data_IF_910479491649
#
_entry.id   IF_910479491649
#
_cell.length_a   1.000
_cell.length_b   1.000
_cell.length_c   1.000
_cell.angle_alpha   90.00
_cell.angle_beta   90.00
_cell.angle_gamma   90.00
#
_symmetry.space_group_name_H-M   'P 1'
#
loop_
_entity.id
_entity.type
_entity.pdbx_description
1 polymer ?
#
# COMPACT_ATOMS: atom_id res chain seq x y z
N UNK A 1 13.25 30.43 -10.09
CA UNK A 1 12.61 28.81 -10.91
C UNK A 1 13.04 28.27 -8.91
N UNK A 2 11.87 27.99 -8.47
CA UNK A 2 11.99 26.43 -7.30
C UNK A 2 12.98 25.45 -8.13
N UNK A 3 14.05 24.91 -7.33
CA UNK A 3 14.37 23.54 -7.33
C UNK A 3 13.69 22.74 -6.84
N UNK A 4 12.51 21.87 -7.59
CA UNK A 4 11.31 21.42 -7.13
C UNK A 4 12.20 19.59 -6.72
N UNK A 5 12.81 19.84 -5.05
CA UNK A 5 13.11 18.75 -5.03
C UNK A 5 12.43 17.60 -4.45
N UNK A 6 11.85 16.38 -5.69
CA UNK A 6 11.54 15.66 -5.41
C UNK A 6 11.81 14.61 -4.54
N UNK A 7 10.83 14.17 -2.94
CA UNK A 7 10.59 13.74 -1.76
C UNK A 7 11.19 12.57 -2.07
N UNK A 8 11.62 11.65 -1.43
CA UNK A 8 12.12 10.75 -1.42
C UNK A 8 10.49 9.61 -1.43
N UNK A 9 10.12 8.17 -1.70
CA UNK A 9 8.49 8.01 -1.22
C UNK A 9 8.58 8.16 -0.05
N UNK A 10 9.44 7.16 1.24
CA UNK A 10 9.13 7.46 2.30
C UNK A 10 8.87 9.19 3.10
N UNK A 11 9.69 10.02 2.43
CA UNK A 11 9.59 11.57 2.70
C UNK A 11 7.92 11.84 2.29
N UNK A 12 7.70 11.37 1.20
CA UNK A 12 6.39 11.43 0.73
C UNK A 12 5.46 11.45 1.52
N UNK A 13 5.43 9.66 1.95
CA UNK A 13 4.52 9.11 2.61
C UNK A 13 4.68 10.34 4.40
N UNK A 14 5.45 10.26 4.72
CA UNK A 14 6.04 10.83 5.76
C UNK A 14 5.34 12.02 5.92
N UNK A 15 5.06 13.20 4.78
CA UNK A 15 4.63 14.52 4.48
C UNK A 15 2.74 14.15 5.29
N UNK A 16 2.12 13.14 4.45
CA UNK A 16 1.02 12.64 4.81
C UNK A 16 0.31 12.56 6.52
N UNK A 17 1.70 12.47 7.00
CA UNK A 17 1.18 12.63 8.53
C UNK A 17 1.73 10.93 9.27
N UNK A 18 2.13 10.13 8.86
CA UNK A 18 2.34 8.93 9.24
C UNK A 18 3.57 9.38 10.29
N UNK A 19 3.85 8.39 11.35
CA UNK A 19 5.22 8.63 12.30
C UNK A 19 5.70 7.59 12.15
N UNK A 20 5.43 6.17 11.86
CA UNK A 20 5.96 5.61 11.41
C UNK A 20 5.83 5.21 9.73
N UNK A 21 7.13 4.76 9.54
CA UNK A 21 7.26 5.09 7.52
C UNK A 21 8.27 4.06 7.23
N UNK A 22 8.21 3.53 6.41
CA UNK A 22 9.37 1.69 6.02
C UNK A 22 8.97 1.80 4.49
N UNK A 23 9.95 1.17 3.47
CA UNK A 23 9.96 0.41 2.51
C UNK A 23 9.59 -1.09 2.63
N UNK A 24 8.83 -1.76 1.67
CA UNK A 24 8.65 -2.96 2.36
C UNK A 24 8.79 -3.27 0.68
N UNK A 25 9.19 -4.68 0.65
CA UNK A 25 9.46 -5.64 -1.13
C UNK A 25 8.53 -7.21 -0.89
N UNK A 26 7.84 -7.35 -1.54
CA UNK A 26 7.12 -8.61 -2.00
C UNK A 26 7.73 -9.46 -3.10
N UNK A 27 7.78 -10.48 -2.63
CA UNK A 27 8.31 -11.46 -3.68
C UNK A 27 7.15 -11.83 -4.72
N UNK A 28 7.23 -12.01 -5.93
CA UNK A 28 6.36 -12.76 -6.58
C UNK A 28 5.27 -13.42 -6.27
N UNK A 29 4.05 -13.46 -6.70
CA UNK A 29 2.46 -13.92 -6.18
C UNK A 29 2.72 -13.93 -4.74
N UNK A 30 3.05 -13.92 -3.93
CA UNK A 30 2.76 -13.56 -2.78
C UNK A 30 1.54 -13.01 -2.40
N UNK A 31 0.96 -13.79 -1.03
CA UNK A 31 -0.89 -13.70 -0.87
C UNK A 31 -0.80 -13.58 1.01
N UNK A 32 -1.40 -12.49 1.24
CA UNK A 32 -2.20 -12.23 2.23
C UNK A 32 -3.19 -12.53 2.46
N UNK A 33 -3.17 -13.49 3.28
CA UNK A 33 -5.14 -14.21 3.92
C UNK A 33 -5.31 -12.71 4.22
N UNK A 34 -6.82 -13.05 4.52
CA UNK A 34 -7.40 -11.62 4.98
C UNK A 34 -7.00 -11.35 6.76
N UNK A 35 -6.51 -10.27 7.16
CA UNK A 35 -6.57 -9.66 8.16
C UNK A 35 -6.97 -8.12 8.08
N UNK A 36 -6.09 -7.48 9.26
CA UNK A 36 -6.62 -6.11 9.94
C UNK A 36 -5.42 -5.90 10.73
N UNK A 37 -5.19 -4.25 10.34
CA UNK A 37 -4.18 -3.24 11.50
C UNK A 37 -5.53 -2.83 12.11
N UNK A 38 -5.06 -2.13 13.51
CA UNK A 38 -5.47 -1.54 14.50
C UNK A 38 -5.47 0.36 14.32
N UNK A 39 -4.76 0.38 13.11
CA UNK A 39 -4.35 1.84 12.81
C UNK A 39 -4.73 2.08 11.29
N UNK A 40 -4.78 3.24 10.78
CA UNK A 40 -4.48 3.73 9.37
C UNK A 40 -3.36 2.97 8.70
N UNK A 41 -3.14 2.35 7.29
CA UNK A 41 -2.37 1.77 6.98
C UNK A 41 -2.42 2.15 5.78
N UNK A 42 -1.36 3.38 5.04
CA UNK A 42 -1.50 3.64 3.35
C UNK A 42 -0.11 2.86 2.99
N UNK A 43 -0.05 2.63 1.75
CA UNK A 43 0.71 1.71 0.93
C UNK A 43 1.15 2.90 -0.55
N UNK A 44 2.10 3.16 -1.05
CA UNK A 44 2.39 4.17 -1.99
C UNK A 44 3.51 2.77 -2.56
N UNK A 45 2.58 2.52 -3.98
CA UNK A 45 3.36 1.32 -4.88
C UNK A 45 4.77 2.19 -5.38
N UNK A 46 6.02 1.46 -5.55
CA UNK A 46 6.66 2.52 -6.39
C UNK A 46 7.77 1.33 -7.11
N UNK A 47 6.73 -0.05 -6.81
CA UNK A 47 7.72 -1.15 -8.15
C UNK A 47 6.95 -2.15 -7.98
N UNK A 48 6.06 -2.31 -9.42
CA UNK A 48 5.18 -3.71 -9.27
C UNK A 48 3.81 -3.22 -9.34
N UNK A 49 3.01 -4.47 -8.55
CA UNK A 49 1.20 -4.51 -8.83
C UNK A 49 0.98 -5.00 -7.63
N UNK A 50 0.03 -4.77 -7.18
CA UNK A 50 -0.39 -5.15 -5.89
C UNK A 50 -2.35 -5.21 -5.89
N UNK A 51 -2.71 -6.04 -5.89
CA UNK A 51 -4.38 -6.31 -5.82
C UNK A 51 -4.72 -6.51 -4.38
N UNK A 52 -5.62 -5.68 -4.12
CA UNK A 52 -6.69 -6.09 -2.95
C UNK A 52 -8.16 -5.93 -3.14
N UNK A 53 -8.75 -6.80 -1.97
CA UNK A 53 -10.16 -6.45 -1.59
C UNK A 53 -10.48 -6.29 0.09
N UNK A 54 -12.03 -6.21 -0.09
CA UNK A 54 -12.35 -6.06 1.42
C UNK A 54 -13.26 -6.76 1.78
N UNK A 55 -13.22 -8.47 1.95
CA UNK A 55 -14.18 -9.55 1.77
C UNK A 55 -15.51 -9.09 2.87
N UNK A 56 -15.49 -8.24 3.75
CA UNK A 56 -16.47 -8.24 4.63
C UNK A 56 -17.58 -6.82 4.30
N UNK A 57 -17.33 -6.17 3.43
CA UNK A 57 -17.65 -5.17 2.05
C UNK A 57 -19.16 -5.97 2.02
N UNK A 58 -20.36 -5.21 1.55
CA UNK A 58 -21.48 -5.39 1.44
C UNK A 58 -21.26 -5.52 -0.62
N UNK A 59 -20.57 -5.98 -1.30
CA UNK A 59 -20.15 -6.49 -2.30
C UNK A 59 -18.71 -6.20 -2.60
N UNK A 60 -17.95 -7.32 -2.18
CA UNK A 60 -16.45 -7.42 -2.44
C UNK A 60 -15.73 -7.33 -3.50
N UNK A 61 -15.11 -6.26 -4.23
CA UNK A 61 -14.38 -6.15 -5.24
C UNK A 61 -13.05 -6.47 -5.15
N UNK A 62 -12.15 -6.72 -5.99
CA UNK A 62 -10.90 -7.19 -6.42
C UNK A 62 -10.11 -5.96 -7.46
N UNK A 63 -9.54 -4.95 -6.74
CA UNK A 63 -8.78 -4.06 -7.39
C UNK A 63 -7.65 -3.56 -7.64
N UNK A 64 -6.65 -3.22 -8.91
CA UNK A 64 -5.27 -3.78 -8.77
C UNK A 64 -4.48 -2.67 -9.26
N UNK A 65 -3.69 -2.37 -8.31
CA UNK A 65 -3.12 -1.08 -8.01
C UNK A 65 -1.43 -1.21 -8.30
N UNK A 66 -0.56 -0.38 -9.49
CA UNK A 66 0.51 -0.16 -9.57
C UNK A 66 1.12 1.61 -9.37
N UNK A 67 2.72 1.26 -9.66
CA UNK A 67 3.07 2.26 -9.59
C UNK A 67 2.30 3.97 -9.93
N UNK A 68 2.87 4.34 -8.27
CA UNK A 68 2.12 5.68 -8.00
C UNK A 68 0.96 5.74 -7.62
N UNK A 69 0.27 4.63 -7.60
CA UNK A 69 -0.76 4.33 -6.45
C UNK A 69 -0.96 4.39 -4.92
N UNK A 70 -1.24 5.48 -4.26
CA UNK A 70 -1.64 5.54 -2.84
C UNK A 70 -2.72 4.78 -2.46
N UNK A 71 -2.75 3.36 -1.57
CA UNK A 71 -3.94 2.58 -1.03
C UNK A 71 -4.09 2.98 0.42
N UNK A 72 -5.17 3.90 0.89
CA UNK A 72 -5.28 3.67 2.60
C UNK A 72 -6.46 2.75 2.73
N UNK A 73 -6.03 1.61 3.63
CA UNK A 73 -6.91 0.98 4.27
C UNK A 73 -7.00 1.65 5.88
N UNK A 74 -8.41 1.28 6.31
CA UNK A 74 -8.85 2.08 6.79
C UNK A 74 -8.34 1.23 8.60
N UNK A 75 -8.33 1.88 9.60
CA UNK A 75 -8.28 0.86 10.79
C UNK A 75 -9.43 -0.05 11.10
N UNK A 76 -8.85 -1.26 11.41
CA UNK A 76 -10.03 -2.49 11.46
C UNK A 76 -10.76 -3.09 10.38
N UNK A 77 -10.25 -2.79 8.98
CA UNK A 77 -10.35 -2.76 8.06
C UNK A 77 -10.35 -4.11 7.45
N UNK A 78 -10.92 -5.10 7.22
CA UNK A 78 -10.31 -6.48 6.80
C UNK A 78 -10.47 -6.47 5.27
N UNK A 79 -8.95 -6.72 4.84
CA UNK A 79 -8.51 -6.76 3.54
C UNK A 79 -7.63 -8.00 3.49
N UNK A 80 -7.69 -8.29 1.82
CA UNK A 80 -7.12 -9.48 1.66
C UNK A 80 -5.92 -8.93 0.19
N UNK A 81 -4.75 -9.22 0.35
CA UNK A 81 -3.95 -8.93 -0.66
C UNK A 81 -3.16 -10.01 -1.61
N UNK A 82 -3.14 -9.74 -2.72
CA UNK A 82 -2.37 -10.65 -4.20
C UNK A 82 -1.05 -10.11 -4.68
N UNK A 83 0.18 -10.19 -4.61
CA UNK A 83 1.37 -9.71 -5.10
C UNK A 83 0.94 -9.70 -7.01
N UNK A 84 1.34 -9.44 -7.65
CA UNK A 84 1.79 -9.13 -9.07
C UNK A 84 2.67 -10.11 -9.19
N UNK A 85 2.90 -10.93 -10.85
CA UNK A 85 4.02 -11.69 -10.99
C UNK A 85 5.16 -11.07 -10.75
N UNK A 86 5.65 -9.83 -10.94
CA UNK A 86 6.84 -9.31 -10.77
C UNK A 86 7.39 -8.69 -9.30
N UNK A 87 6.16 -9.12 -8.46
CA UNK A 87 6.50 -8.57 -7.00
C UNK A 87 5.93 -7.32 -7.15
N UNK A 88 6.29 -6.66 -5.90
CA UNK A 88 5.61 -5.16 -5.65
C UNK A 88 6.12 -4.84 -4.16
N UNK A 89 6.85 -3.35 -4.85
CA UNK A 89 7.76 -2.64 -3.57
C UNK A 89 7.07 -1.73 -3.17
N UNK A 90 6.66 -1.09 -2.36
CA UNK A 90 5.74 -0.10 -1.69
C UNK A 90 6.45 0.52 -0.09
N UNK A 91 6.29 2.04 -0.19
CA UNK A 91 5.95 2.65 1.53
C UNK A 91 4.80 2.01 1.88
N UNK A 92 5.13 1.82 3.13
CA UNK A 92 3.53 1.79 4.50
C UNK A 92 4.16 2.74 5.14
N UNK A 93 2.94 3.72 5.72
CA UNK A 93 2.48 4.38 6.49
C UNK A 93 1.77 3.68 7.21
N UNK A 94 1.94 4.04 9.13
CA UNK A 94 1.42 3.62 10.14
C UNK A 94 1.46 4.44 11.22
#
# INVERSE_FOLDING_TARGET
MANDKKLSPEQEVRSWGFGHVFTWTDRPNAHYPPHTHAELTTHLITRGALTITYPKDEVPTKETHGVGARIDVDANRVHEVWVGAEGCTYVIGE
#
